data_IF_266486354010
#
_entry.id   IF_266486354010
#
_cell.length_a   1.000
_cell.length_b   1.000
_cell.length_c   1.000
_cell.angle_alpha   90.00
_cell.angle_beta   90.00
_cell.angle_gamma   90.00
#
_symmetry.space_group_name_H-M   'P 1'
#
loop_
_entity.id
_entity.type
_entity.pdbx_description
1 polymer ?
#
# COMPACT_ATOMS: atom_id res chain seq x y z
N UNK A 1 10.58 -41.57 45.20
CA UNK A 1 10.84 -40.31 45.82
C UNK A 1 12.14 -39.45 44.22
N UNK A 2 13.41 -40.46 43.95
CA UNK A 2 14.24 -40.27 42.45
C UNK A 2 13.63 -40.13 41.32
N UNK A 3 12.25 -41.13 41.36
CA UNK A 3 11.71 -41.25 40.01
C UNK A 3 10.68 -40.03 39.76
N UNK A 4 10.02 -39.36 40.62
CA UNK A 4 9.33 -38.13 40.72
C UNK A 4 10.30 -36.76 40.40
N UNK A 5 11.23 -36.73 40.87
CA UNK A 5 12.10 -36.14 40.89
C UNK A 5 12.63 -35.85 39.13
N UNK A 6 12.77 -36.71 38.67
CA UNK A 6 13.41 -36.99 37.23
C UNK A 6 11.97 -36.69 35.97
N UNK A 7 10.96 -36.99 36.86
CA UNK A 7 9.78 -36.33 35.79
C UNK A 7 10.12 -34.53 35.97
N UNK A 8 9.55 -33.93 37.20
CA UNK A 8 9.91 -32.45 37.68
C UNK A 8 11.13 -31.83 36.78
N UNK A 9 12.19 -33.04 36.98
CA UNK A 9 13.47 -31.61 36.00
C UNK A 9 12.98 -31.95 34.52
N UNK A 10 12.41 -33.22 33.97
CA UNK A 10 11.74 -33.14 32.72
C UNK A 10 10.83 -31.98 31.84
N UNK A 11 9.57 -31.86 32.97
CA UNK A 11 8.93 -31.39 32.92
C UNK A 11 9.59 -29.59 33.00
N UNK A 12 10.17 -29.34 33.83
CA UNK A 12 10.92 -27.70 33.79
C UNK A 12 11.70 -27.92 32.66
N UNK A 13 12.46 -28.73 32.19
CA UNK A 13 13.41 -28.69 31.15
C UNK A 13 13.01 -28.46 29.86
N UNK A 14 11.54 -29.07 29.57
CA UNK A 14 10.28 -28.73 28.56
C UNK A 14 9.68 -27.12 28.41
N UNK A 15 9.13 -27.11 29.59
CA UNK A 15 9.05 -25.93 29.90
C UNK A 15 10.39 -24.37 29.25
N UNK A 16 11.14 -24.85 29.78
CA UNK A 16 12.46 -23.52 29.48
C UNK A 16 12.73 -23.65 28.46
N UNK A 17 12.78 -24.60 27.58
CA UNK A 17 12.96 -24.76 26.13
C UNK A 17 11.99 -24.17 25.68
N UNK A 18 10.44 -24.39 25.84
CA UNK A 18 9.60 -23.91 25.18
C UNK A 18 9.55 -22.04 25.76
N UNK A 19 9.90 -22.09 26.28
CA UNK A 19 9.63 -20.06 26.76
C UNK A 19 11.21 -19.58 26.20
N UNK A 20 11.77 -20.17 26.06
CA UNK A 20 13.39 -20.04 25.09
C UNK A 20 12.82 -19.58 23.55
N UNK A 21 12.29 -20.87 23.28
CA UNK A 21 11.99 -21.09 21.71
C UNK A 21 10.59 -19.48 21.27
N UNK A 22 9.88 -19.55 22.27
CA UNK A 22 9.45 -18.33 22.16
C UNK A 22 9.52 -17.26 22.02
N UNK A 23 10.74 -17.20 22.92
CA UNK A 23 11.26 -15.49 23.15
C UNK A 23 12.37 -15.25 21.80
N UNK A 24 13.19 -16.70 21.19
CA UNK A 24 13.88 -16.35 20.03
C UNK A 24 12.84 -15.88 18.87
N UNK A 25 11.59 -16.66 18.79
CA UNK A 25 10.69 -16.13 17.80
C UNK A 25 9.91 -14.65 17.28
N UNK A 26 9.48 -14.46 19.03
CA UNK A 26 9.27 -12.95 19.33
C UNK A 26 10.50 -11.79 18.57
N UNK A 27 11.61 -12.29 19.03
CA UNK A 27 12.52 -11.35 19.20
C UNK A 27 12.94 -11.37 17.62
N UNK A 28 12.91 -12.37 16.39
CA UNK A 28 13.11 -12.53 15.37
C UNK A 28 12.04 -11.89 14.39
N UNK A 29 10.79 -12.31 14.98
CA UNK A 29 9.72 -10.98 13.96
C UNK A 29 9.78 -9.77 14.64
N UNK A 30 10.18 -9.13 15.30
CA UNK A 30 10.68 -7.58 15.92
C UNK A 30 11.45 -7.39 15.19
N UNK A 31 12.79 -8.02 14.67
CA UNK A 31 13.92 -7.93 13.84
C UNK A 31 13.54 -7.52 12.79
N UNK A 32 12.60 -8.70 11.91
CA UNK A 32 12.31 -9.04 10.11
C UNK A 32 11.49 -7.08 10.51
N UNK A 33 10.32 -7.23 11.06
CA UNK A 33 9.27 -5.93 10.83
C UNK A 33 10.22 -4.85 11.04
N UNK A 34 10.91 -4.17 12.25
CA UNK A 34 11.66 -3.38 12.39
C UNK A 34 12.60 -3.08 11.33
N UNK A 35 13.11 -3.58 10.42
CA UNK A 35 14.19 -3.80 9.39
C UNK A 35 13.47 -3.14 8.27
N UNK A 36 12.25 -4.28 8.00
CA UNK A 36 11.41 -3.73 6.82
C UNK A 36 10.86 -2.29 7.00
N UNK A 37 10.38 -2.06 8.28
CA UNK A 37 9.81 -0.85 8.18
C UNK A 37 10.96 0.23 8.00
N UNK A 38 12.25 -0.20 8.06
CA UNK A 38 13.23 1.19 8.67
C UNK A 38 13.72 1.02 6.48
N UNK A 39 14.07 -0.02 6.08
CA UNK A 39 14.51 -0.15 4.83
C UNK A 39 13.06 0.57 3.96
N UNK A 40 11.81 0.61 4.08
CA UNK A 40 10.93 0.80 3.45
C UNK A 40 10.90 2.59 3.27
N UNK A 41 11.24 3.30 4.62
CA UNK A 41 11.37 4.38 4.63
C UNK A 41 12.11 5.47 4.25
N UNK A 42 13.22 4.63 3.79
CA UNK A 42 14.43 4.71 2.52
C UNK A 42 14.00 4.30 1.26
N UNK A 43 13.01 4.37 1.01
CA UNK A 43 12.50 4.14 -0.53
C UNK A 43 12.72 5.49 -1.58
N UNK A 44 13.47 5.97 -2.24
CA UNK A 44 13.27 7.35 -3.10
C UNK A 44 13.01 6.97 -4.42
N UNK A 45 12.97 5.88 -4.98
CA UNK A 45 11.85 5.71 -6.07
C UNK A 45 11.47 4.63 -6.38
N UNK A 46 10.32 4.06 -7.02
CA UNK A 46 9.89 2.85 -7.40
C UNK A 46 9.05 2.90 -8.83
N UNK A 47 8.97 1.40 -9.61
CA UNK A 47 7.84 1.24 -10.45
C UNK A 47 6.65 0.39 -9.39
N UNK A 48 5.60 0.71 -9.77
CA UNK A 48 4.32 0.08 -8.88
C UNK A 48 3.50 -0.03 -9.92
N UNK A 49 3.00 -1.18 -10.01
CA UNK A 49 1.51 -1.95 -10.86
C UNK A 49 0.02 -2.03 -9.73
N UNK A 50 -0.85 -1.43 -9.95
CA UNK A 50 -2.19 -1.58 -8.78
C UNK A 50 -3.22 -1.90 -9.32
N UNK A 51 -3.50 -3.36 -9.21
CA UNK A 51 -5.32 -4.04 -9.59
C UNK A 51 -5.85 -3.62 -8.22
N UNK A 52 -6.57 -2.86 -8.63
CA UNK A 52 -8.38 -2.43 -7.76
C UNK A 52 -9.35 -3.14 -8.06
N UNK A 53 -9.66 -3.46 -7.38
CA UNK A 53 -11.04 -4.55 -7.48
C UNK A 53 -12.24 -4.15 -6.74
N UNK A 54 -13.35 -3.82 -7.11
CA UNK A 54 -14.58 -3.69 -6.61
C UNK A 54 -15.53 -4.36 -7.00
N UNK A 55 -15.91 -5.43 -6.01
CA UNK A 55 -17.33 -5.93 -6.56
C UNK A 55 -18.60 -6.07 -5.46
N UNK A 56 -19.84 -5.55 -5.92
CA UNK A 56 -21.00 -5.38 -5.40
C UNK A 56 -21.59 -6.76 -4.64
N UNK A 57 -21.86 -6.64 -3.04
CA UNK A 57 -22.27 -7.96 -2.34
C UNK A 57 -23.77 -7.84 -3.04
N UNK A 58 -24.40 -6.96 -3.67
CA UNK A 58 -25.78 -7.11 -4.14
C UNK A 58 -26.12 -7.80 -5.69
N UNK A 59 -25.19 -7.74 -6.34
CA UNK A 59 -25.52 -8.15 -7.63
C UNK A 59 -24.36 -8.93 -7.93
N UNK A 60 -23.11 -9.43 -7.27
CA UNK A 60 -21.85 -9.48 -7.78
C UNK A 60 -21.21 -8.77 -8.86
N UNK A 61 -21.36 -7.44 -9.54
CA UNK A 61 -21.10 -7.15 -10.24
C UNK A 61 -19.71 -6.34 -10.07
N UNK A 62 -18.70 -6.86 -10.73
CA UNK A 62 -17.33 -6.33 -10.50
C UNK A 62 -16.64 -5.44 -11.07
N UNK A 63 -16.00 -4.41 -10.69
CA UNK A 63 -15.01 -3.57 -11.78
C UNK A 63 -13.87 -3.63 -11.27
N UNK A 64 -13.05 -3.74 -12.55
CA UNK A 64 -11.68 -3.77 -12.09
C UNK A 64 -10.98 -2.45 -13.02
N UNK A 65 -9.61 -1.73 -11.86
CA UNK A 65 -8.84 -0.89 -12.46
C UNK A 65 -7.06 -0.98 -12.78
N UNK A 66 -6.89 -0.78 -13.48
CA UNK A 66 -5.20 -0.94 -13.39
C UNK A 66 -4.82 0.61 -13.08
N UNK A 67 -3.21 0.62 -12.71
CA UNK A 67 -2.95 1.72 -11.98
C UNK A 67 -1.48 1.17 -12.82
N UNK A 68 -0.51 2.02 -13.60
CA UNK A 68 0.90 1.85 -13.66
C UNK A 68 1.40 3.32 -13.34
N UNK A 69 2.17 2.94 -12.52
CA UNK A 69 2.98 4.23 -11.53
C UNK A 69 4.26 3.97 -11.96
N UNK A 70 4.88 5.27 -12.32
CA UNK A 70 6.70 5.47 -11.89
C UNK A 70 6.91 6.41 -11.33
N UNK A 71 7.52 6.34 -10.01
CA UNK A 71 7.59 7.47 -9.19
C UNK A 71 9.13 7.58 -8.93
N UNK A 72 9.10 9.14 -8.34
CA UNK A 72 10.35 9.53 -7.93
C UNK A 72 10.39 10.45 -6.83
N UNK A 73 10.48 10.34 -5.78
CA UNK A 73 10.28 11.19 -4.36
C UNK A 73 10.46 12.83 -4.34
N UNK A 74 12.16 12.59 -4.53
CA UNK A 74 12.86 13.79 -4.67
C UNK A 74 13.86 13.97 -5.84
N UNK A 75 13.97 15.17 -6.41
CA UNK A 75 12.58 15.98 -6.72
C UNK A 75 11.41 15.22 -7.37
N UNK A 76 10.38 15.52 -6.75
CA UNK A 76 8.88 14.66 -7.14
C UNK A 76 9.07 14.60 -8.45
N UNK A 77 8.78 13.58 -9.05
CA UNK A 77 8.10 13.28 -10.17
C UNK A 77 7.43 12.14 -10.55
N UNK A 78 6.42 12.12 -11.38
CA UNK A 78 5.20 10.84 -11.64
C UNK A 78 4.80 10.82 -12.99
N UNK A 79 4.77 9.43 -13.12
CA UNK A 79 4.43 9.10 -14.62
C UNK A 79 3.17 8.02 -13.78
N UNK A 80 2.04 8.08 -14.11
CA UNK A 80 0.49 7.66 -13.53
C UNK A 80 -0.36 7.37 -15.08
N UNK A 81 -0.59 5.56 -15.24
CA UNK A 81 -1.58 5.12 -16.36
C UNK A 81 -2.61 4.54 -15.70
N UNK A 82 -3.95 4.96 -15.55
CA UNK A 82 -4.84 4.57 -15.25
C UNK A 82 -5.65 3.78 -16.38
N UNK A 83 -5.78 2.92 -16.03
CA UNK A 83 -6.79 1.83 -17.38
C UNK A 83 -7.88 1.25 -16.74
N UNK A 84 -8.87 1.89 -17.26
CA UNK A 84 -10.48 1.66 -16.79
C UNK A 84 -11.19 0.98 -17.68
N UNK A 85 -11.98 0.19 -18.12
CA UNK A 85 -12.74 -0.66 -19.41
C UNK A 85 -12.64 0.10 -20.71
N UNK A 86 -13.38 1.57 -20.08
CA UNK A 86 -13.69 2.03 -21.04
C UNK A 86 -12.60 2.94 -21.73
N UNK A 87 -12.07 3.58 -20.94
CA UNK A 87 -10.43 4.61 -21.44
C UNK A 87 -9.39 4.07 -21.01
N UNK A 88 -8.19 4.82 -20.91
CA UNK A 88 -7.00 5.32 -20.00
C UNK A 88 -7.28 6.66 -19.57
N UNK A 89 -6.27 6.65 -18.67
CA UNK A 89 -5.94 8.18 -18.26
C UNK A 89 -4.78 8.13 -18.23
N UNK A 90 -3.85 9.55 -18.63
CA UNK A 90 -2.56 9.51 -18.33
C UNK A 90 -2.04 10.89 -18.00
N UNK A 91 -1.36 10.46 -16.76
CA UNK A 91 -0.86 11.98 -15.76
C UNK A 91 0.85 11.85 -15.39
N UNK A 92 1.17 12.71 -15.84
CA UNK A 92 2.32 13.34 -15.38
C UNK A 92 2.63 14.41 -14.57
N UNK A 93 3.42 14.04 -13.23
CA UNK A 93 3.29 14.80 -12.21
C UNK A 93 5.31 15.73 -12.64
N UNK A 94 5.09 16.80 -12.94
CA UNK A 94 6.83 17.08 -12.51
C UNK A 94 7.05 18.99 -12.48
N UNK A 95 7.55 19.29 -12.10
CA UNK A 95 8.39 20.70 -11.58
C UNK A 95 7.08 21.17 -11.29
N UNK A 96 6.50 20.95 -10.25
CA UNK A 96 5.37 21.80 -9.99
C UNK A 96 3.93 21.78 -10.58
N UNK A 97 4.26 20.81 -11.75
CA UNK A 97 2.74 20.80 -13.02
C UNK A 97 2.32 19.57 -13.18
N UNK A 98 0.86 19.31 -13.13
CA UNK A 98 0.80 18.03 -13.63
C UNK A 98 -0.07 18.02 -15.09
N UNK A 99 -0.06 17.03 -16.03
CA UNK A 99 0.04 16.83 -17.22
C UNK A 99 -1.58 15.61 -17.31
N UNK A 100 -2.67 15.99 -17.70
CA UNK A 100 -3.12 15.14 -18.17
C UNK A 100 -3.89 14.87 -19.51
N UNK A 101 -3.91 13.42 -19.67
CA UNK A 101 -4.91 13.66 -21.01
C UNK A 101 -5.68 11.72 -20.79
N UNK A 102 -6.65 11.73 -21.76
CA UNK A 102 -7.57 10.50 -22.00
C UNK A 102 -6.92 9.74 -23.44
N UNK A 103 -7.49 8.48 -23.28
CA UNK A 103 -7.35 7.90 -24.46
C UNK A 103 -7.63 7.72 -25.66
N UNK A 104 -8.83 8.80 -25.44
CA UNK A 104 -9.92 8.63 -26.80
C UNK A 104 -9.61 10.48 -27.59
N UNK A 105 -8.81 11.24 -27.30
CA UNK A 105 -8.65 12.18 -27.54
C UNK A 105 -7.19 12.65 -27.75
N UNK A 106 -6.31 12.12 -26.75
CA UNK A 106 -4.99 12.49 -26.25
C UNK A 106 -4.51 14.05 -26.86
N UNK A 107 -5.63 14.58 -26.11
CA UNK A 107 -5.04 15.95 -25.74
C UNK A 107 -4.89 16.45 -24.55
N UNK A 108 -3.33 16.50 -24.36
CA UNK A 108 -2.80 17.08 -23.53
C UNK A 108 -2.79 18.38 -22.40
N UNK A 109 -3.58 18.55 -21.03
CA UNK A 109 -3.85 19.38 -20.74
C UNK A 109 -2.74 19.88 -19.43
N UNK A 110 -1.97 20.80 -19.50
CA UNK A 110 -0.93 21.16 -18.24
C UNK A 110 -1.72 22.10 -17.31
N UNK A 111 -1.92 22.02 -16.05
CA UNK A 111 -2.12 22.56 -14.75
C UNK A 111 -1.34 22.87 -13.69
N UNK A 112 -1.39 24.28 -13.38
CA UNK A 112 -0.34 24.40 -11.91
C UNK A 112 -1.38 24.02 -10.99
N UNK A 113 -0.86 22.93 -10.29
CA UNK A 113 -1.34 22.13 -9.17
C UNK A 113 -0.98 21.49 -7.92
N UNK A 114 -0.05 22.38 -7.19
CA UNK A 114 0.60 22.67 -6.17
C UNK A 114 0.08 21.97 -5.55
N UNK A 115 -0.98 21.81 -5.26
CA UNK A 115 -1.78 20.82 -4.05
C UNK A 115 -1.97 19.88 -4.61
N UNK A 116 -2.37 19.48 -5.63
CA UNK A 116 -2.70 17.89 -5.81
C UNK A 116 -1.08 17.57 -6.17
N UNK A 117 -0.02 18.36 -6.31
CA UNK A 117 1.11 17.72 -6.30
C UNK A 117 1.51 17.26 -4.88
N UNK A 118 1.54 18.18 -3.75
CA UNK A 118 1.96 18.21 -2.56
C UNK A 118 0.74 16.86 -1.65
N UNK A 119 -0.36 16.67 -1.93
CA UNK A 119 -1.26 15.31 -2.14
C UNK A 119 -0.68 14.59 -2.13
N UNK A 120 -0.41 13.81 -3.57
CA UNK A 120 0.35 12.73 -4.06
C UNK A 120 1.80 12.55 -3.35
N UNK A 121 2.30 14.13 -3.49
CA UNK A 121 3.70 13.82 -2.11
C UNK A 121 3.34 13.65 -1.24
N UNK A 122 2.57 13.84 -0.11
CA UNK A 122 2.10 13.60 0.89
C UNK A 122 1.36 11.85 1.41
N UNK A 123 0.82 11.31 0.37
CA UNK A 123 0.17 9.86 0.38
C UNK A 123 1.36 9.08 0.36
N UNK A 124 2.35 9.51 -0.65
CA UNK A 124 3.46 8.82 -0.39
C UNK A 124 4.54 8.76 0.87
N UNK A 125 4.83 9.78 1.63
CA UNK A 125 5.24 10.30 2.47
C UNK A 125 4.52 10.07 4.13
N UNK A 126 3.14 9.84 3.84
CA UNK A 126 2.40 9.03 4.66
C UNK A 126 2.46 7.65 5.52
N UNK A 127 3.41 6.84 4.26
CA UNK A 127 3.65 5.81 4.01
C UNK A 127 4.51 5.38 5.47
N UNK A 128 5.16 6.47 5.86
CA UNK A 128 5.94 6.90 7.14
C UNK A 128 5.06 6.21 7.99
N UNK A 129 3.79 6.88 8.27
CA UNK A 129 3.07 6.58 9.50
C UNK A 129 2.38 5.15 9.50
N UNK A 130 1.91 4.85 8.26
CA UNK A 130 1.67 2.93 7.90
C UNK A 130 2.98 2.45 8.92
N UNK A 131 3.94 2.30 8.47
CA UNK A 131 4.95 1.79 9.26
C UNK A 131 5.35 1.64 10.40
N UNK A 132 4.72 3.48 10.88
CA UNK A 132 4.87 3.20 12.66
C UNK A 132 4.15 2.81 12.91
N UNK A 133 2.69 2.56 12.53
CA UNK A 133 1.29 1.63 13.04
C UNK A 133 1.97 -0.01 12.86
N UNK A 134 2.53 -0.57 11.98
CA UNK A 134 3.01 -1.41 11.89
C UNK A 134 3.95 -2.25 13.08
N UNK A 135 5.03 -1.07 12.87
CA UNK A 135 6.02 -1.46 14.45
C UNK A 135 5.83 -1.46 16.03
N UNK A 136 4.37 -0.69 15.55
CA UNK A 136 4.01 -0.21 17.12
C UNK A 136 2.43 -1.77 17.56
N UNK A 137 2.71 -2.26 16.91
CA UNK A 137 1.32 -3.45 16.70
C UNK A 137 1.87 -4.85 16.37
N UNK A 138 3.35 -4.87 16.75
CA UNK A 138 4.16 -6.25 16.11
C UNK A 138 3.62 -7.59 16.50
N UNK A 139 3.13 -7.37 17.92
CA UNK A 139 2.67 -8.33 18.64
C UNK A 139 1.07 -9.10 17.74
N UNK A 140 0.41 -8.05 17.19
CA UNK A 140 -0.70 -9.02 16.50
C UNK A 140 -0.33 -9.12 14.86
N UNK A 141 0.47 -8.92 14.75
CA UNK A 141 1.29 -9.28 13.10
C UNK A 141 1.75 -10.84 13.19
N UNK A 142 1.04 -11.56 12.01
CA UNK A 142 1.41 -12.20 11.92
C UNK A 142 3.18 -12.67 10.85
N UNK A 143 3.86 -13.06 11.12
CA UNK A 143 5.07 -13.03 9.70
C UNK A 143 5.41 -14.81 10.10
N UNK A 144 5.28 -14.91 8.08
CA UNK A 144 5.70 -15.99 7.52
C UNK A 144 6.47 -16.25 6.64
N UNK A 145 7.53 -17.40 6.85
CA UNK A 145 8.43 -16.97 5.45
C UNK A 145 8.02 -18.49 4.72
N UNK A 146 7.68 -17.91 3.34
CA UNK A 146 6.74 -18.96 1.90
C UNK A 146 8.05 -18.42 1.01
N UNK A 147 8.91 -19.57 0.56
CA UNK A 147 9.77 -19.79 -0.87
C UNK A 147 10.43 -18.33 -0.98
N UNK A 148 11.22 -17.83 0.47
CA UNK A 148 12.33 -16.89 0.17
C UNK A 148 11.70 -15.43 0.49
N UNK A 149 10.58 -15.30 0.53
CA UNK A 149 9.96 -13.98 0.85
C UNK A 149 9.22 -14.23 2.39
N UNK A 150 9.14 -13.08 2.78
CA UNK A 150 8.36 -12.95 4.30
C UNK A 150 7.03 -12.14 4.32
N UNK A 151 6.09 -12.70 4.91
CA UNK A 151 4.88 -12.40 4.59
C UNK A 151 4.14 -12.02 5.68
N UNK A 152 3.88 -10.40 5.91
CA UNK A 152 3.24 -9.89 6.94
C UNK A 152 2.25 -9.94 7.06
N UNK A 153 1.14 -10.56 7.41
CA UNK A 153 0.14 -10.40 7.28
C UNK A 153 -0.67 -9.65 8.38
N UNK A 154 -1.42 -8.23 8.72
CA UNK A 154 -2.32 -7.79 10.02
C UNK A 154 -3.91 -8.45 9.53
N UNK A 155 -4.40 -8.91 10.67
CA UNK A 155 -6.05 -9.68 10.45
C UNK A 155 -6.64 -8.56 11.84
N UNK A 156 -5.77 -7.75 12.57
CA UNK A 156 -6.69 -6.69 13.70
C UNK A 156 -7.49 -6.01 12.93
N UNK A 157 -8.88 -6.26 12.79
CA UNK A 157 -9.74 -4.55 12.20
C UNK A 157 -9.86 -3.52 12.12
N UNK A 158 -9.33 -2.98 13.88
CA UNK A 158 -8.87 -2.02 14.60
C UNK A 158 -7.38 -0.85 13.59
N UNK A 159 -7.03 -2.31 13.47
CA UNK A 159 -5.52 -1.66 13.15
C UNK A 159 -5.61 -1.03 11.52
N UNK A 160 -6.21 -2.22 10.59
CA UNK A 160 -6.49 -2.06 9.29
C UNK A 160 -7.58 -0.79 9.02
N UNK A 161 -8.39 -0.41 9.81
CA UNK A 161 -9.21 0.56 9.51
C UNK A 161 -8.65 1.74 9.91
N UNK A 162 -7.57 1.93 10.86
CA UNK A 162 -6.72 3.13 10.98
C UNK A 162 -6.05 3.56 9.84
N UNK A 163 -5.15 2.41 9.40
CA UNK A 163 -4.36 2.18 8.25
C UNK A 163 -5.02 2.82 7.51
N UNK A 164 -6.74 2.71 6.66
CA UNK A 164 -7.11 2.89 5.65
C UNK A 164 -7.41 4.41 5.99
N UNK A 165 -7.95 4.61 7.25
CA UNK A 165 -8.67 5.80 7.01
C UNK A 165 -7.85 7.43 7.01
N UNK A 166 -6.33 7.16 7.62
CA UNK A 166 -5.27 7.62 7.46
C UNK A 166 -4.25 7.57 6.20
N UNK A 167 -4.01 6.17 5.28
CA UNK A 167 -3.37 6.75 4.28
C UNK A 167 -3.50 5.85 3.81
N UNK A 168 -4.68 4.98 3.27
CA UNK A 168 -4.62 4.47 2.06
C UNK A 168 -5.86 5.01 1.34
N UNK A 169 -6.79 5.63 1.56
CA UNK A 169 -8.07 6.03 1.07
C UNK A 169 -7.73 7.73 0.12
N UNK A 170 -6.69 8.27 0.12
CA UNK A 170 -6.42 9.84 -0.34
C UNK A 170 -6.16 9.71 -1.74
N UNK A 171 -7.99 10.06 -2.05
CA UNK A 171 -8.04 9.81 -3.65
C UNK A 171 -9.07 9.61 -4.20
N UNK A 172 -10.02 8.38 -2.72
CA UNK A 172 -11.31 8.04 -3.15
C UNK A 172 -12.48 9.19 -2.48
N UNK A 173 -12.76 10.40 -3.32
CA UNK A 173 -13.73 11.47 -2.80
C UNK A 173 -14.75 10.85 -2.05
N UNK A 174 -15.28 9.72 -1.93
CA UNK A 174 -15.95 8.89 -1.12
C UNK A 174 -15.65 8.66 0.15
N UNK A 175 -15.81 9.38 1.31
CA UNK A 175 -15.03 9.07 2.57
C UNK A 175 -15.76 8.14 3.10
N UNK A 176 -14.96 6.88 3.51
CA UNK A 176 -15.23 5.75 3.57
C UNK A 176 -15.58 5.72 5.38
N UNK A 177 -16.61 6.31 5.51
CA UNK A 177 -17.28 6.24 6.97
C UNK A 177 -17.55 5.18 7.56
N UNK A 178 -17.20 3.87 6.81
CA UNK A 178 -18.60 2.65 6.71
C UNK A 178 -17.29 1.73 6.38
N UNK A 179 -16.05 1.57 6.61
CA UNK A 179 -15.24 0.11 6.72
C UNK A 179 -15.57 -0.92 7.71
N UNK A 180 -16.41 -1.93 6.98
CA UNK A 180 -16.91 -3.02 8.12
C UNK A 180 -15.49 -4.00 8.78
N UNK A 181 -16.06 -3.78 9.84
CA UNK A 181 -14.92 -4.69 10.61
C UNK A 181 -15.77 -5.90 10.86
N UNK A 182 -15.40 -6.94 9.78
CA UNK A 182 -15.98 -8.20 9.19
C UNK A 182 -14.66 -8.94 9.32
N UNK A 183 -14.23 -10.35 9.11
CA UNK A 183 -13.38 -11.49 9.15
C UNK A 183 -13.01 -11.48 7.47
N UNK A 184 -13.35 -11.01 6.12
CA UNK A 184 -12.97 -10.75 5.30
C UNK A 184 -12.05 -9.32 4.58
N UNK A 185 -11.91 -8.05 6.23
CA UNK A 185 -10.94 -7.45 6.25
C UNK A 185 -9.11 -8.15 6.08
N UNK A 186 -8.73 -7.90 5.65
CA UNK A 186 -6.95 -7.98 6.03
C UNK A 186 -6.26 -6.95 5.13
N UNK A 187 -4.76 -7.19 5.16
CA UNK A 187 -3.41 -6.55 4.69
C UNK A 187 -2.70 -7.32 5.01
N UNK A 188 -1.56 -7.50 3.98
CA UNK A 188 -0.77 -8.64 3.73
C UNK A 188 0.51 -7.81 2.81
N UNK A 189 1.30 -7.67 3.39
CA UNK A 189 2.70 -7.38 2.71
C UNK A 189 3.83 -8.53 2.52
N UNK A 190 3.85 -8.75 0.64
CA UNK A 190 5.44 -9.38 0.77
C UNK A 190 6.46 -8.70 0.97
N UNK A 191 7.79 -9.40 1.16
CA UNK A 191 8.57 -8.50 1.08
C UNK A 191 9.62 -9.72 1.31
N UNK A 192 10.63 -8.98 -0.04
CA UNK A 192 12.13 -9.91 -0.12
C UNK A 192 12.92 -10.37 0.95
N UNK A 193 13.04 -11.50 1.55
CA UNK A 193 14.26 -11.92 2.74
C UNK A 193 15.35 -11.35 2.37
N UNK A 194 15.89 -10.92 1.34
CA UNK A 194 17.62 -10.74 0.84
C UNK A 194 17.07 -9.16 1.20
N UNK A 195 16.64 -8.22 1.20
CA UNK A 195 16.50 -6.77 0.82
C UNK A 195 15.99 -6.45 2.05
N UNK A 196 14.85 -6.51 2.53
CA UNK A 196 13.64 -6.49 3.29
C UNK A 196 12.94 -5.38 2.50
N UNK A 197 12.44 -5.31 1.47
CA UNK A 197 11.90 -4.31 0.83
C UNK A 197 10.43 -4.96 0.23
N UNK A 198 9.41 -4.61 0.36
CA UNK A 198 8.07 -4.47 0.01
C UNK A 198 8.03 -5.06 -1.53
N UNK A 199 7.96 -6.27 -2.05
CA UNK A 199 7.65 -6.57 -3.29
C UNK A 199 6.45 -6.41 -4.05
N UNK A 200 5.04 -6.89 -3.30
CA UNK A 200 3.77 -6.74 -3.09
C UNK A 200 2.81 -6.20 -1.97
N UNK A 201 2.01 -5.59 -2.25
CA UNK A 201 0.91 -5.65 -1.38
C UNK A 201 -0.86 -5.89 -1.59
N UNK A 202 -1.61 -6.32 -0.75
CA UNK A 202 -2.91 -7.05 -0.86
C UNK A 202 -3.58 -6.71 0.29
N UNK A 203 -4.52 -5.80 0.01
CA UNK A 203 -5.77 -5.36 0.65
C UNK A 203 -7.03 -5.72 0.89
N UNK A 204 -8.05 -6.17 1.86
CA UNK A 204 -9.21 -6.41 1.35
C UNK A 204 -10.08 -6.23 2.45
N UNK A 205 -11.53 -5.34 2.03
CA UNK A 205 -12.01 -5.14 3.20
C UNK A 205 -13.46 -4.91 2.34
N UNK A 206 -14.59 -5.27 3.46
CA UNK A 206 -15.93 -4.77 3.01
C UNK A 206 -15.92 -3.23 3.53
N UNK A 207 -16.74 -2.51 2.21
CA UNK A 207 -17.22 -0.76 2.42
C UNK A 207 -18.79 -0.99 2.38
N UNK A 208 -19.42 0.03 3.40
CA UNK A 208 -20.52 0.21 3.21
C UNK A 208 -21.08 1.59 2.67
N UNK A 209 -21.50 1.67 1.83
CA UNK A 209 -22.16 2.82 0.79
C UNK A 209 -24.02 2.99 1.50
N UNK A 210 -24.31 4.04 1.15
CA UNK A 210 -26.05 3.95 0.84
C UNK A 210 -26.53 3.41 0.27
N UNK A 211 -25.93 2.77 -1.21
CA UNK A 211 -26.86 1.63 -2.22
C UNK A 211 -25.81 0.25 -1.74
N UNK A 212 -25.63 0.20 -0.79
CA UNK A 212 -24.81 -1.08 -0.58
C UNK A 212 -23.76 -1.34 -0.19
N UNK A 213 -23.27 -2.80 -0.06
CA UNK A 213 -22.07 -2.77 0.65
C UNK A 213 -21.20 -3.61 -0.55
N UNK A 214 -19.90 -3.07 -0.68
CA UNK A 214 -18.45 -3.31 -1.59
C UNK A 214 -17.75 -4.07 -1.02
N UNK A 215 -17.41 -5.29 -1.67
CA UNK A 215 -15.89 -5.47 -1.01
C UNK A 215 -14.71 -5.11 -2.06
N UNK A 216 -13.97 -4.22 -1.74
CA UNK A 216 -12.48 -3.32 -2.15
C UNK A 216 -11.37 -4.62 -1.84
N UNK A 217 -10.64 -5.34 -3.01
CA UNK A 217 -9.65 -5.57 -3.21
C UNK A 217 -8.31 -4.76 -3.72
N UNK A 218 -7.31 -4.43 -3.23
CA UNK A 218 -6.04 -3.48 -3.98
C UNK A 218 -5.06 -4.73 -3.89
N UNK A 219 -4.18 -4.94 -4.78
CA UNK A 219 -3.21 -5.66 -4.80
C UNK A 219 -2.22 -4.50 -5.64
N UNK A 220 -1.15 -4.67 -5.00
CA UNK A 220 0.17 -3.48 -5.47
C UNK A 220 1.11 -4.61 -5.81
N UNK A 221 1.96 -4.16 -6.96
CA UNK A 221 3.51 -5.11 -7.34
C UNK A 221 4.57 -4.29 -7.45
N UNK A 222 5.52 -4.07 -6.47
CA UNK A 222 6.63 -2.44 -6.61
C UNK A 222 7.81 -3.90 -7.33
N UNK A 223 8.54 -2.56 -8.60
CA UNK A 223 9.74 -3.15 -9.26
C UNK A 223 10.40 -1.84 -8.85
N UNK A 224 11.68 -2.01 -9.47
CA UNK A 224 12.63 -0.89 -9.66
C UNK A 224 12.89 -0.25 -8.31
N UNK A 225 12.82 -0.84 -6.92
CA UNK A 225 13.19 0.25 -5.85
C UNK A 225 14.35 0.54 -5.95
N UNK A 226 14.10 2.41 -5.24
CA UNK A 226 15.62 3.20 -5.59
C UNK A 226 16.12 2.74 -7.32
N UNK A 227 15.41 2.51 -8.40
CA UNK A 227 16.33 2.32 -9.36
C UNK A 227 15.51 3.28 -10.37
N UNK A 228 14.49 3.70 -10.43
CA UNK A 228 14.01 4.67 -11.21
C UNK A 228 15.02 5.66 -10.78
N UNK A 229 15.78 6.39 -12.22
CA UNK A 229 16.36 7.48 -12.42
C UNK A 229 15.85 8.88 -12.96
N UNK A 230 15.40 8.49 -13.69
CA UNK A 230 14.39 9.90 -14.33
C UNK A 230 13.18 9.89 -14.71
N UNK A 231 12.49 10.55 -14.78
CA UNK A 231 10.93 10.42 -15.88
C UNK A 231 11.02 11.78 -16.30
N UNK A 232 11.09 11.38 -18.09
CA UNK A 232 11.17 12.31 -18.97
C UNK A 232 9.59 12.43 -19.70
N UNK A 233 9.18 13.80 -19.77
CA UNK A 233 7.91 13.86 -20.36
C UNK A 233 8.36 14.04 -21.91
N UNK A 234 7.22 13.18 -22.44
CA UNK A 234 7.24 12.98 -23.62
C UNK A 234 7.16 14.66 -24.58
N UNK A 235 7.21 15.20 -25.95
CA UNK A 235 7.43 16.27 -26.33
C UNK A 235 6.25 16.43 -26.21
N UNK A 236 4.85 15.80 -26.82
CA UNK A 236 3.35 16.12 -26.89
C UNK A 236 2.98 16.94 -25.13
N UNK A 237 3.53 15.90 -24.50
CA UNK A 237 3.12 16.08 -23.07
C UNK A 237 4.25 18.07 -22.56
N UNK A 238 5.16 18.27 -22.63
CA UNK A 238 5.68 19.27 -22.78
C UNK A 238 5.06 20.75 -23.39
N UNK A 239 4.49 20.04 -24.61
CA UNK A 239 4.14 21.14 -25.70
C UNK A 239 2.30 21.19 -25.32
N UNK A 240 2.00 20.79 -24.16
CA UNK A 240 0.87 20.47 -23.56
C UNK A 240 0.16 22.23 -22.86
N UNK A 241 -0.85 22.38 -23.69
CA UNK A 241 -1.45 23.99 -23.50
C UNK A 241 -2.09 24.26 -21.80
N UNK A 242 -1.79 25.21 -21.38
CA UNK A 242 -2.36 25.49 -19.92
C UNK A 242 -3.56 25.31 -19.66
N UNK A 243 -4.42 24.71 -19.08
CA UNK A 243 -5.58 24.47 -18.83
C UNK A 243 -6.24 25.73 -18.34
N UNK A 244 -7.21 26.31 -19.28
CA UNK A 244 -7.90 27.79 -19.04
C UNK A 244 -8.85 27.42 -17.39
N UNK A 245 -8.70 28.23 -16.46
CA UNK A 245 -9.43 28.23 -15.49
C UNK A 245 -10.76 28.10 -15.39
N UNK A 246 -11.56 26.57 -15.20
CA UNK A 246 -13.06 26.78 -15.84
C UNK A 246 -13.51 27.66 -14.57
N UNK A 247 -14.08 29.65 -15.12
CA UNK A 247 -14.73 30.10 -14.50
C UNK A 247 -16.20 29.23 -13.58
N UNK A 248 -16.16 29.26 -12.64
CA UNK A 248 -17.69 28.95 -11.56
C UNK A 248 -17.62 27.57 -11.49
N UNK A 249 -17.16 27.00 -10.56
CA UNK A 249 -18.28 26.08 -9.70
C UNK A 249 -16.97 26.83 -8.26
N UNK A 250 -18.24 27.61 -7.19
CA UNK A 250 -18.19 27.87 -6.04
C UNK A 250 -18.65 26.79 -5.03
#
# INVERSE_FOLDING_TARGET
>A
MIRNLKKLLFVFFTMISIISYSKDVISFKKEIIEKFTENSKNIRSMDVVVENTTTSKRNNNTFIMYEEASLILEPFSMKLIVKIPSFNIYVYAKDGYIYTAESFNFNWEKRINQKMVKEFQASVYNQNEVYNIIKNNIDKIKLEEIRGNYIITILDPYIIKELIEKHLLMGIDNNPKNILIDDEIFLKYIVDKKTLLPIAFIFSANISYEYGVENLTVGAKYFNINNVKTITLPNEVKNAKLAKKRKGTQ
#
